data_IF_933417139037
#
_entry.id   IF_933417139037
#
_cell.length_a   1.000
_cell.length_b   1.000
_cell.length_c   1.000
_cell.angle_alpha   90.00
_cell.angle_beta   90.00
_cell.angle_gamma   90.00
#
_symmetry.space_group_name_H-M   'P 1'
#
loop_
_entity.id
_entity.type
_entity.pdbx_description
1 polymer ?
#
# COMPACT_ATOMS: atom_id res chain seq x y z
N UNK A 1 -21.85 -4.86 -2.75
CA UNK A 1 -20.85 -5.35 -1.41
C UNK A 1 -19.64 -5.17 -1.84
N UNK A 2 -18.86 -4.78 -0.11
CA UNK A 2 -17.38 -5.02 0.07
C UNK A 2 -17.21 -6.06 0.34
N UNK A 3 -16.13 -6.67 -0.81
CA UNK A 3 -16.07 -8.26 -0.14
C UNK A 3 -14.06 -7.87 -0.01
N UNK A 4 -13.40 -7.15 0.38
CA UNK A 4 -12.22 -7.03 0.89
C UNK A 4 -11.92 -5.59 1.07
N UNK A 5 -10.88 -5.61 2.24
CA UNK A 5 -10.10 -4.29 2.53
C UNK A 5 -8.74 -4.24 2.74
N UNK A 6 -8.62 -3.72 1.65
CA UNK A 6 -6.78 -3.23 1.53
C UNK A 6 -6.42 -1.94 1.99
N UNK A 7 -5.99 -1.91 3.17
CA UNK A 7 -5.84 -0.66 4.12
C UNK A 7 -4.14 -0.62 4.65
N UNK A 8 -3.46 0.51 5.17
CA UNK A 8 -2.57 0.71 6.08
C UNK A 8 -2.50 -0.27 7.51
N UNK A 9 -1.48 -1.06 7.95
CA UNK A 9 -1.49 -1.64 9.25
C UNK A 9 -1.19 -0.23 10.39
N UNK A 10 -1.31 1.05 10.37
CA UNK A 10 -1.63 1.60 11.25
C UNK A 10 -3.57 1.43 11.69
N UNK A 11 -4.23 1.05 10.72
CA UNK A 11 -5.87 0.71 10.93
C UNK A 11 -5.91 -0.29 11.55
N UNK A 12 -5.13 -1.44 11.72
CA UNK A 12 -5.32 -2.85 12.48
C UNK A 12 -5.87 -2.63 13.53
N UNK A 13 -6.03 -2.04 14.60
CA UNK A 13 -7.00 -1.63 16.03
C UNK A 13 -8.16 -1.64 15.77
N UNK A 14 -8.60 -0.52 14.67
CA UNK A 14 -9.83 -0.40 14.53
C UNK A 14 -10.30 -1.43 13.43
N UNK A 15 -9.42 -2.86 13.09
CA UNK A 15 -10.53 -3.87 12.41
C UNK A 15 -11.63 -4.54 13.66
N UNK A 16 -11.25 -5.02 14.63
CA UNK A 16 -12.20 -5.48 15.56
C UNK A 16 -13.06 -4.74 16.43
N UNK A 17 -13.33 -3.58 16.21
CA UNK A 17 -14.05 -2.69 16.78
C UNK A 17 -14.61 -2.58 15.21
N UNK A 18 -14.52 -2.81 14.11
CA UNK A 18 -15.62 -2.50 12.69
C UNK A 18 -15.91 -4.15 12.94
N UNK A 19 -15.20 -5.40 12.89
CA UNK A 19 -16.04 -6.72 12.97
C UNK A 19 -17.20 -6.54 13.89
N UNK A 20 -16.78 -6.25 14.84
CA UNK A 20 -18.37 -6.26 16.12
C UNK A 20 -19.46 -5.37 15.45
N UNK A 21 -19.22 -3.89 14.86
CA UNK A 21 -19.85 -3.36 14.24
C UNK A 21 -21.04 -3.97 13.28
N UNK A 22 -20.36 -5.03 12.11
CA UNK A 22 -20.79 -5.20 11.41
C UNK A 22 -21.63 -6.64 11.68
N UNK A 23 -21.06 -7.08 12.62
CA UNK A 23 -21.59 -8.52 13.00
C UNK A 23 -23.06 -8.12 14.15
N UNK A 24 -22.75 -7.13 14.79
CA UNK A 24 -23.97 -6.33 14.92
C UNK A 24 -24.90 -6.12 14.72
N UNK A 25 -25.12 -5.48 13.22
CA UNK A 25 -25.90 -5.18 11.78
C UNK A 25 -26.19 -6.17 11.22
N UNK A 26 -25.52 -7.30 11.57
CA UNK A 26 -25.99 -8.78 10.14
C UNK A 26 -25.15 -8.53 9.28
N UNK A 27 -24.01 -7.85 8.82
CA UNK A 27 -23.15 -7.68 7.73
C UNK A 27 -22.76 -8.53 7.82
N UNK A 28 -22.10 -9.05 6.25
CA UNK A 28 -20.70 -9.81 5.58
C UNK A 28 -19.97 -9.01 6.32
N UNK A 29 -18.65 -9.86 6.69
CA UNK A 29 -17.07 -9.00 7.13
C UNK A 29 -16.56 -9.41 6.34
N UNK A 30 -15.93 -8.34 5.41
CA UNK A 30 -14.93 -8.58 4.21
C UNK A 30 -13.83 -9.32 4.75
N UNK A 31 -12.98 -9.49 3.87
CA UNK A 31 -11.62 -10.33 4.01
C UNK A 31 -10.65 -8.81 4.40
N UNK A 32 -9.98 -8.91 5.49
CA UNK A 32 -8.84 -7.84 5.39
C UNK A 32 -7.55 -7.84 5.24
N UNK A 33 -6.84 -7.17 4.38
CA UNK A 33 -5.08 -7.00 4.20
C UNK A 33 -4.86 -5.86 4.81
N UNK A 34 -3.64 -6.08 5.47
CA UNK A 34 -3.27 -4.78 5.92
C UNK A 34 -1.85 -4.82 5.57
N UNK A 35 -1.49 -3.50 4.72
CA UNK A 35 -0.17 -3.70 4.12
C UNK A 35 0.33 -2.37 5.20
N UNK A 36 1.98 -3.01 5.12
CA UNK A 36 2.68 -2.20 6.17
C UNK A 36 3.09 -1.02 5.65
N UNK A 37 3.39 -0.01 6.76
CA UNK A 37 3.74 1.15 6.39
C UNK A 37 5.00 1.37 5.42
N UNK A 38 5.08 2.68 4.75
CA UNK A 38 6.02 3.09 4.06
C UNK A 38 7.24 3.84 5.16
N UNK A 39 8.29 3.35 4.88
CA UNK A 39 9.37 4.41 6.14
C UNK A 39 10.33 5.38 5.23
N UNK A 40 10.41 6.01 6.13
CA UNK A 40 11.94 7.30 5.03
C UNK A 40 12.78 6.98 5.39
N UNK A 41 13.97 7.48 4.49
CA UNK A 41 14.98 7.11 4.81
C UNK A 41 15.96 6.97 6.44
N UNK A 42 15.43 7.42 6.92
CA UNK A 42 16.00 7.79 8.68
C UNK A 42 15.23 6.17 9.37
N UNK A 43 14.43 5.01 8.69
CA UNK A 43 13.69 4.02 9.07
C UNK A 43 12.50 4.92 9.74
N UNK A 44 11.78 5.74 9.75
CA UNK A 44 10.70 6.37 10.85
C UNK A 44 9.64 6.00 9.98
N UNK A 45 8.28 6.16 9.89
CA UNK A 45 7.36 5.87 8.77
C UNK A 45 7.36 7.44 8.32
N UNK A 46 7.13 7.47 6.88
CA UNK A 46 7.36 8.70 6.03
C UNK A 46 5.88 9.63 6.63
N UNK A 47 6.68 10.33 6.23
CA UNK A 47 5.43 11.90 6.98
C UNK A 47 6.40 12.85 6.42
N UNK A 48 5.18 13.71 5.92
CA UNK A 48 4.95 14.74 5.97
C UNK A 48 6.63 15.72 6.40
N UNK A 49 7.04 15.49 7.38
CA UNK A 49 7.78 15.82 8.27
C UNK A 49 9.37 15.43 8.10
N UNK A 50 9.25 14.37 7.63
CA UNK A 50 10.30 13.27 7.31
C UNK A 50 10.49 13.45 5.19
N UNK A 51 9.86 14.47 4.90
CA UNK A 51 10.43 14.17 3.23
C UNK A 51 9.39 14.00 2.84
N UNK A 52 7.73 13.16 2.96
CA UNK A 52 7.11 12.92 2.16
C UNK A 52 6.13 14.39 1.43
N UNK A 53 6.44 14.28 -0.20
CA UNK A 53 6.20 15.15 -0.69
C UNK A 53 4.67 14.47 -1.19
N UNK A 54 3.34 15.33 -1.72
CA UNK A 54 2.31 15.22 -2.16
C UNK A 54 2.38 14.61 -3.47
N UNK A 55 1.73 13.80 -3.83
CA UNK A 55 1.66 12.80 -5.24
C UNK A 55 1.68 14.26 -6.09
N UNK A 56 1.29 15.16 -6.39
CA UNK A 56 1.30 16.51 -7.37
C UNK A 56 2.70 17.17 -7.28
N UNK A 57 3.45 17.09 -6.16
CA UNK A 57 5.00 17.37 -6.18
C UNK A 57 5.69 16.48 -6.98
N UNK A 58 5.46 15.32 -7.28
CA UNK A 58 6.29 14.41 -8.47
C UNK A 58 6.37 14.28 -9.88
N UNK A 59 4.70 14.92 -10.18
CA UNK A 59 3.96 15.43 -11.18
C UNK A 59 4.62 16.59 -11.69
N UNK A 60 4.57 17.54 -10.96
CA UNK A 60 5.25 19.38 -10.95
C UNK A 60 7.04 19.13 -11.41
N UNK A 61 7.71 18.36 -10.18
CA UNK A 61 8.92 17.71 -10.70
C UNK A 61 9.55 16.94 -12.18
N UNK A 62 7.96 16.43 -12.72
CA UNK A 62 8.64 15.81 -14.11
C UNK A 62 8.58 14.50 -14.56
N UNK A 63 7.97 13.62 -12.78
CA UNK A 63 8.44 12.12 -13.11
C UNK A 63 7.14 12.05 -13.63
N UNK A 64 7.48 10.59 -14.78
CA UNK A 64 6.13 10.31 -15.63
C UNK A 64 5.18 8.99 -14.34
N UNK A 65 4.11 9.39 -14.53
CA UNK A 65 2.94 8.76 -14.20
C UNK A 65 2.99 6.96 -13.58
N UNK A 66 3.77 6.38 -15.05
CA UNK A 66 3.83 5.16 -14.59
C UNK A 66 5.07 4.28 -14.12
N UNK A 67 6.65 5.25 -14.24
CA UNK A 67 7.43 5.55 -13.37
C UNK A 67 7.10 5.12 -11.59
N UNK A 68 6.38 6.82 -11.51
CA UNK A 68 5.87 6.96 -9.87
C UNK A 68 4.85 5.45 -9.85
N UNK A 69 3.96 4.79 -10.25
CA UNK A 69 2.94 3.65 -10.11
C UNK A 69 3.88 2.29 -9.96
N UNK A 70 4.70 2.50 -10.99
CA UNK A 70 5.91 1.33 -11.04
C UNK A 70 6.70 1.49 -9.39
N UNK A 71 7.22 2.37 -8.72
CA UNK A 71 8.12 2.74 -7.24
C UNK A 71 7.17 2.43 -6.73
N UNK A 72 5.92 2.93 -6.58
CA UNK A 72 5.05 2.78 -5.51
C UNK A 72 4.15 0.99 -5.23
N UNK A 73 3.91 0.74 -6.54
CA UNK A 73 3.91 -0.39 -6.37
C UNK A 73 4.56 -2.07 -5.83
N UNK A 74 6.05 -1.67 -6.10
CA UNK A 74 7.10 -1.74 -5.69
C UNK A 74 7.54 -1.95 -3.87
N UNK A 75 6.80 -0.84 -3.32
CA UNK A 75 6.74 -0.65 -2.08
C UNK A 75 5.81 -1.53 -1.04
N UNK A 76 6.43 -2.45 -1.01
CA UNK A 76 5.82 -3.91 -0.62
C UNK A 76 4.66 -4.73 -1.43
N UNK A 77 5.25 -4.98 -2.64
CA UNK A 77 4.95 -6.38 -3.30
C UNK A 77 6.20 -6.49 -4.15
N UNK A 78 6.18 -7.72 -4.38
CA UNK A 78 7.13 -7.96 -5.53
C UNK A 78 7.00 -9.09 -6.54
N UNK A 79 7.30 -9.43 -7.70
CA UNK A 79 7.12 -10.15 -8.66
C UNK A 79 8.41 -10.67 -9.06
N UNK A 80 9.28 -12.12 -8.12
CA UNK A 80 10.40 -12.48 -8.21
C UNK A 80 11.83 -11.76 -8.44
N UNK A 81 12.48 -11.49 -9.39
CA UNK A 81 13.53 -10.35 -9.40
C UNK A 81 12.73 -9.27 -10.18
N UNK A 82 11.68 -8.84 -10.84
CA UNK A 82 11.33 -8.12 -11.92
C UNK A 82 11.37 -6.83 -10.97
N UNK A 83 11.80 -5.53 -11.50
CA UNK A 83 11.95 -4.18 -11.09
C UNK A 83 11.11 -2.93 -11.54
N UNK A 84 10.86 -3.91 -13.05
CA UNK A 84 10.09 -2.90 -13.45
C UNK A 84 8.89 -3.26 -14.61
N UNK A 85 7.43 -2.82 -14.30
CA UNK A 85 6.62 -3.22 -14.50
C UNK A 85 6.09 -1.98 -15.93
N UNK A 86 5.09 -2.45 -16.65
CA UNK A 86 3.76 -2.07 -17.36
C UNK A 86 2.82 -1.78 -16.54
N UNK A 87 1.68 -0.98 -16.51
CA UNK A 87 0.47 -1.15 -15.70
C UNK A 87 -0.03 -2.73 -16.14
N UNK A 88 -0.14 -2.99 -17.09
CA UNK A 88 -0.34 -4.24 -17.33
C UNK A 88 -0.10 -5.68 -16.94
N UNK A 89 1.33 -5.11 -16.75
CA UNK A 89 1.81 -6.83 -15.81
C UNK A 89 1.42 -6.09 -14.53
N UNK A 90 1.40 -5.42 -14.02
CA UNK A 90 1.06 -5.00 -12.26
C UNK A 90 -0.52 -5.23 -12.72
N UNK A 91 -1.07 -5.20 -13.14
CA UNK A 91 -2.93 -6.23 -13.14
C UNK A 91 -3.01 -7.90 -13.19
N UNK A 92 -1.78 -8.16 -14.17
CA UNK A 92 -2.18 -9.62 -14.67
C UNK A 92 -1.01 -10.25 -13.55
N UNK A 93 -0.26 -9.73 -12.60
CA UNK A 93 0.12 -10.30 -11.70
C UNK A 93 0.06 -10.28 -10.41
N UNK A 94 -0.34 -8.81 -9.88
CA UNK A 94 -0.61 -8.36 -8.45
C UNK A 94 -1.32 -9.60 -7.68
N UNK A 95 -1.18 -10.12 -6.60
CA UNK A 95 -2.09 -11.15 -5.60
C UNK A 95 -1.92 -10.51 -4.11
N UNK A 96 -2.41 -10.21 -3.59
CA UNK A 96 -2.52 -9.93 -1.97
C UNK A 96 -1.41 -11.43 -1.55
N UNK A 97 -1.17 -12.45 -1.68
CA UNK A 97 0.20 -13.22 -1.16
C UNK A 97 0.92 -12.79 -1.67
N UNK A 98 1.79 -11.92 -2.61
CA UNK A 98 2.54 -11.32 -2.91
C UNK A 98 3.07 -10.17 -1.85
N UNK A 99 2.07 -9.54 -1.62
CA UNK A 99 2.28 -8.12 -0.21
C UNK A 99 2.99 -8.71 1.19
N UNK A 100 4.13 -8.43 0.85
CA UNK A 100 5.61 -8.09 1.91
C UNK A 100 5.27 -7.88 3.27
N UNK A 101 5.23 -8.42 4.29
CA UNK A 101 4.69 -8.26 5.77
C UNK A 101 5.74 -7.07 6.59
N UNK A 102 6.91 -7.32 5.51
CA UNK A 102 8.04 -5.96 6.15
C UNK A 102 7.81 -4.85 5.62
N UNK A 103 8.19 -3.53 6.26
CA UNK A 103 7.82 -2.58 5.85
C UNK A 103 9.20 -2.23 4.57
N UNK A 104 8.34 -1.34 3.60
CA UNK A 104 9.55 -0.71 2.66
C UNK A 104 10.01 0.59 3.23
N UNK A 105 11.58 0.99 2.68
CA UNK A 105 12.39 2.03 2.52
C UNK A 105 11.60 2.74 1.29
N UNK A 106 11.22 4.00 1.34
CA UNK A 106 11.02 4.75 0.41
C UNK A 106 12.32 5.81 0.72
N UNK A 107 13.07 5.51 -0.63
CA UNK A 107 14.63 5.77 -1.55
C UNK A 107 14.45 6.91 -2.46
N UNK A 108 14.92 7.95 -2.34
CA UNK A 108 14.62 9.13 -3.20
C UNK A 108 15.81 9.52 -3.80
#
# INVERSE_FOLDING_TARGET
EITHVIRGEDHINNTPRQINILKALGAPVPEYAHVSMILGDDGKKLSKRHGAVGVMQYRDDGYLPQALLNYLVRLGWSHGDQEIFSIDEMKEFFTLEAINKSASAFNT
#
